data_IF_926869491901
#
_entry.id   IF_926869491901
#
_cell.length_a   1.000
_cell.length_b   1.000
_cell.length_c   1.000
_cell.angle_alpha   90.00
_cell.angle_beta   90.00
_cell.angle_gamma   90.00
#
_symmetry.space_group_name_H-M   'P 1'
#
loop_
_entity.id
_entity.type
_entity.pdbx_description
1 polymer ?
#
# COMPACT_ATOMS: atom_id res chain seq x y z
N UNK A 1 -4.51 -11.01 6.65
CA UNK A 1 -3.21 -11.32 6.24
C UNK A 1 -3.67 -10.27 4.81
N UNK A 2 -2.78 -9.17 4.73
CA UNK A 2 -2.32 -8.80 3.40
C UNK A 2 -2.25 -8.94 2.34
N UNK A 3 -2.65 -9.17 1.36
CA UNK A 3 -2.25 -10.13 0.94
C UNK A 3 -0.47 -9.72 -0.30
N UNK A 4 0.27 -10.65 -0.33
CA UNK A 4 1.99 -10.17 -0.90
C UNK A 4 2.01 -9.86 -1.99
N UNK A 5 0.70 -9.82 -3.26
CA UNK A 5 0.71 -9.42 -4.13
C UNK A 5 0.57 -8.00 -4.18
N UNK A 6 -0.61 -7.09 -3.29
CA UNK A 6 -0.48 -5.77 -3.13
C UNK A 6 0.85 -5.36 -2.59
N UNK A 7 1.33 -5.63 -1.46
CA UNK A 7 2.94 -5.45 -1.53
C UNK A 7 3.50 -5.01 -2.85
N UNK A 8 3.92 -6.56 -3.15
CA UNK A 8 4.29 -6.10 -4.34
C UNK A 8 4.86 -5.46 -5.67
N UNK A 9 3.22 -5.02 -5.84
CA UNK A 9 2.94 -3.59 -6.68
C UNK A 9 3.18 -2.34 -6.03
N UNK A 10 3.30 -2.00 -4.72
CA UNK A 10 3.71 -0.86 -4.19
C UNK A 10 5.06 -0.63 -4.67
N UNK A 11 5.91 -1.68 -4.29
CA UNK A 11 7.17 -1.92 -4.40
C UNK A 11 7.38 -1.44 -6.08
N UNK A 12 6.74 -1.98 -7.09
CA UNK A 12 7.06 -1.84 -8.31
C UNK A 12 6.46 -0.44 -8.68
N UNK A 13 5.67 0.14 -7.93
CA UNK A 13 4.97 1.46 -8.65
C UNK A 13 6.16 2.79 -7.78
N UNK A 14 6.43 2.23 -6.97
CA UNK A 14 6.84 3.88 -5.86
C UNK A 14 8.09 3.20 -5.41
N UNK A 15 9.37 2.28 -6.16
CA UNK A 15 10.42 1.58 -5.19
C UNK A 15 10.55 1.66 -4.17
N UNK A 16 9.88 1.25 -3.74
CA UNK A 16 9.36 1.12 -2.20
C UNK A 16 10.88 -0.73 -1.88
N UNK A 17 11.65 -0.32 -1.27
CA UNK A 17 12.37 -1.48 -0.54
C UNK A 17 11.13 -2.56 -0.48
N UNK A 18 11.38 -4.11 -0.71
CA UNK A 18 11.04 -4.93 -0.73
C UNK A 18 10.36 -5.19 1.19
N UNK A 19 12.04 -4.74 1.75
CA UNK A 19 12.05 -5.13 2.92
C UNK A 19 11.62 -4.34 4.08
N UNK A 20 10.97 -3.10 3.44
CA UNK A 20 10.13 -1.57 4.32
C UNK A 20 9.06 -1.99 4.37
N UNK A 21 8.47 -3.47 5.12
CA UNK A 21 7.76 -3.51 5.82
C UNK A 21 6.57 -2.98 6.04
N UNK A 22 7.67 -1.63 7.14
CA UNK A 22 6.25 -0.59 8.08
C UNK A 22 6.24 0.55 6.86
N UNK A 23 6.59 0.83 5.91
CA UNK A 23 6.09 1.59 4.89
C UNK A 23 5.06 0.81 3.85
N UNK A 24 5.32 -0.51 3.73
CA UNK A 24 4.15 -1.25 3.17
C UNK A 24 3.33 -1.32 3.42
N UNK A 25 2.98 -1.50 4.90
CA UNK A 25 2.30 -1.92 5.81
C UNK A 25 0.97 -0.40 6.04
N UNK A 26 1.59 0.53 6.11
CA UNK A 26 0.93 2.21 6.47
C UNK A 26 0.13 2.47 4.87
N UNK A 27 0.98 2.18 3.72
CA UNK A 27 0.02 2.38 2.50
C UNK A 27 -1.18 1.17 2.36
N UNK A 28 -0.91 -0.20 2.50
CA UNK A 28 -1.62 -0.68 2.48
C UNK A 28 -2.73 -0.62 3.44
N UNK A 29 -2.49 -0.30 4.72
CA UNK A 29 -4.21 0.38 5.34
C UNK A 29 -4.53 1.51 5.03
N UNK A 30 -3.79 2.55 4.65
CA UNK A 30 -4.35 4.13 4.18
C UNK A 30 -5.04 3.95 3.25
N UNK A 31 -3.99 3.36 1.45
CA UNK A 31 -4.12 4.03 0.51
C UNK A 31 -6.14 3.90 0.25
N UNK A 32 -6.62 2.51 0.77
CA UNK A 32 -7.90 2.14 0.56
C UNK A 32 -8.79 3.65 0.90
N UNK A 33 -8.58 4.06 1.25
CA UNK A 33 -9.03 5.82 2.16
C UNK A 33 -9.06 6.60 1.15
N UNK A 34 -8.35 7.04 0.29
CA UNK A 34 -7.92 7.10 -0.54
C UNK A 34 -8.75 7.94 -1.54
N UNK A 35 -9.35 9.02 -1.68
CA UNK A 35 -11.25 9.49 -2.46
C UNK A 35 -10.41 9.29 -3.42
N UNK A 36 -11.23 9.24 -4.78
CA UNK A 36 -11.33 9.73 -6.26
C UNK A 36 -11.63 10.92 -6.32
N UNK A 37 -10.84 11.76 -6.99
CA UNK A 37 -11.25 12.99 -7.51
C UNK A 37 -12.33 13.28 -8.32
N UNK A 38 -12.63 12.02 -9.27
CA UNK A 38 -13.03 11.48 -10.25
C UNK A 38 -14.95 11.46 -9.54
N UNK A 39 -14.86 11.05 -8.03
CA UNK A 39 -15.85 11.06 -7.57
C UNK A 39 -16.70 11.79 -6.96
N UNK A 40 -18.04 12.65 -7.65
CA UNK A 40 -18.59 13.77 -6.99
C UNK A 40 -19.30 13.65 -5.65
N UNK A 41 -18.86 12.44 -5.21
CA UNK A 41 -19.72 12.30 -3.75
C UNK A 41 -18.53 12.31 -2.91
N UNK A 42 -17.39 12.44 -3.26
CA UNK A 42 -16.23 12.42 -2.37
C UNK A 42 -16.31 14.01 -2.16
N UNK A 43 -16.10 14.57 -3.23
CA UNK A 43 -16.46 16.55 -3.00
C UNK A 43 -17.82 17.01 -1.79
N UNK A 44 -18.74 16.07 -1.83
CA UNK A 44 -19.81 16.13 -1.04
C UNK A 44 -19.61 16.27 0.52
N UNK A 45 -18.59 15.42 0.70
CA UNK A 45 -17.65 14.89 2.14
C UNK A 45 -16.60 16.18 2.75
N UNK A 46 -16.90 16.93 3.33
CA UNK A 46 -16.28 17.42 3.97
C UNK A 46 -14.37 17.03 4.27
N UNK A 47 -14.36 16.14 5.02
CA UNK A 47 -12.84 15.61 4.86
C UNK A 47 -12.40 15.06 3.73
N UNK A 48 -13.13 14.36 3.03
CA UNK A 48 -12.73 14.04 1.73
C UNK A 48 -12.36 15.16 0.71
N UNK A 49 -13.01 16.59 0.51
CA UNK A 49 -13.00 17.67 0.01
C UNK A 49 -11.69 18.11 0.37
N UNK A 50 -11.62 17.98 1.50
CA UNK A 50 -10.05 18.80 2.66
C UNK A 50 -9.04 18.06 1.65
N UNK A 51 -9.26 16.86 2.09
CA UNK A 51 -7.94 15.42 1.33
C UNK A 51 -7.34 15.62 0.19
N UNK A 52 -8.63 15.96 -0.83
CA UNK A 52 -8.58 16.09 -1.98
C UNK A 52 -7.70 17.48 -2.66
N UNK A 53 -8.22 18.22 -1.90
CA UNK A 53 -7.85 19.73 -2.49
C UNK A 53 -6.03 19.75 -1.36
N UNK A 54 -5.91 19.47 -0.46
CA UNK A 54 -4.23 19.22 -0.11
C UNK A 54 -3.44 18.14 -0.72
N UNK A 55 -4.10 17.26 -1.49
CA UNK A 55 -3.38 16.28 -2.73
C UNK A 55 -3.14 16.47 -4.24
N UNK A 56 -4.27 18.38 -4.37
CA UNK A 56 -4.11 18.42 -5.48
C UNK A 56 -2.89 18.49 -6.40
N UNK A 57 -2.33 18.17 -7.30
CA UNK A 57 -1.47 18.62 -8.23
C UNK A 57 -0.26 17.63 -7.99
N UNK A 58 -0.13 16.78 -6.66
CA UNK A 58 0.85 15.74 -6.95
C UNK A 58 0.67 14.59 -7.97
N UNK A 59 1.86 14.56 -8.40
CA UNK A 59 2.34 13.27 -9.36
C UNK A 59 1.69 11.86 -8.48
N UNK A 60 1.23 11.03 -9.34
CA UNK A 60 0.94 9.89 -9.14
C UNK A 60 1.68 8.97 -9.86
N UNK A 61 2.05 7.18 -9.13
CA UNK A 61 2.75 6.69 -10.25
C UNK A 61 2.96 6.84 -11.44
N UNK A 62 1.70 6.84 -12.22
CA UNK A 62 1.66 7.06 -13.96
C UNK A 62 1.83 8.54 -14.37
N UNK A 63 1.94 9.97 -13.54
CA UNK A 63 2.53 10.98 -13.59
C UNK A 63 4.07 10.45 -14.85
N UNK A 64 3.96 10.82 -16.38
CA UNK A 64 5.12 11.19 -17.27
C UNK A 64 6.35 11.76 -16.91
N UNK A 65 7.21 11.43 -17.01
CA UNK A 65 8.70 12.39 -16.66
C UNK A 65 8.54 12.24 -15.10
N UNK A 66 8.24 12.11 -14.52
CA UNK A 66 8.30 11.75 -12.44
C UNK A 66 9.50 11.18 -12.35
N UNK A 67 10.39 11.47 -11.67
CA UNK A 67 11.48 10.39 -11.19
C UNK A 67 10.80 9.32 -10.06
N UNK A 68 10.91 7.86 -9.78
CA UNK A 68 10.55 7.32 -8.98
C UNK A 68 10.43 7.78 -7.49
N UNK A 69 11.62 8.37 -7.09
CA UNK A 69 11.46 9.13 -5.76
C UNK A 69 10.68 9.96 -5.55
N UNK A 70 10.30 10.93 -6.46
CA UNK A 70 9.66 12.14 -6.81
C UNK A 70 7.93 11.33 -6.80
N UNK A 71 7.39 10.53 -7.02
CA UNK A 71 6.16 9.60 -7.20
C UNK A 71 6.00 9.38 -5.70
N UNK A 72 7.29 8.18 -5.43
CA UNK A 72 7.17 7.72 -3.82
C UNK A 72 6.83 8.84 -2.51
N UNK A 73 7.47 10.25 -2.88
CA UNK A 73 7.45 11.29 -1.69
C UNK A 73 6.00 12.01 -2.11
N UNK A 74 5.68 11.35 -2.94
CA UNK A 74 3.82 12.50 -3.58
C UNK A 74 2.88 11.74 -2.89
N UNK A 75 3.72 10.00 -3.00
CA UNK A 75 2.16 9.34 -2.55
C UNK A 75 2.02 9.06 -0.65
N UNK A 76 3.15 9.17 -0.59
CA UNK A 76 3.78 9.19 1.37
C UNK A 76 2.74 10.74 1.53
N UNK A 77 3.07 11.29 1.06
CA UNK A 77 2.32 12.76 1.20
C UNK A 77 0.64 12.75 1.21
N UNK A 78 -0.10 11.84 0.24
CA UNK A 78 -1.20 11.15 0.35
C UNK A 78 -1.35 10.62 1.34
N UNK A 79 -1.31 9.53 1.70
CA UNK A 79 -1.10 8.79 2.83
C UNK A 79 -1.40 9.79 4.45
N UNK A 80 -0.65 10.51 4.41
CA UNK A 80 -0.17 11.39 5.44
C UNK A 80 -1.77 12.33 5.43
N UNK A 81 -2.01 12.66 3.95
CA UNK A 81 -3.16 13.38 4.37
C UNK A 81 -4.61 12.63 4.72
N UNK A 82 -4.43 10.93 4.24
CA UNK A 82 -5.16 10.23 4.77
C UNK A 82 -5.17 10.37 6.29
N UNK A 83 -4.07 10.36 6.58
CA UNK A 83 -3.95 10.30 8.03
C UNK A 83 -4.85 11.01 9.24
N UNK A 84 -4.17 12.03 8.40
CA UNK A 84 -5.10 13.66 8.82
C UNK A 84 -6.57 13.67 8.71
N UNK A 85 -6.91 13.17 7.59
CA UNK A 85 -8.23 13.98 7.47
C UNK A 85 -9.43 12.83 7.33
N UNK A 86 -8.89 11.45 7.07
CA UNK A 86 -10.00 10.72 6.95
C UNK A 86 -10.21 9.49 8.11
N UNK A 87 -8.79 9.22 9.00
CA UNK A 87 -8.50 8.08 9.59
C UNK A 87 -8.08 8.69 10.77
N UNK A 88 -8.63 9.38 11.57
CA UNK A 88 -8.11 9.75 12.85
C UNK A 88 -7.90 8.93 14.05
N UNK A 89 -6.63 8.06 14.50
CA UNK A 89 -6.90 7.27 15.36
C UNK A 89 -6.24 7.88 16.82
N UNK A 90 -7.09 8.15 17.22
CA UNK A 90 -7.64 8.66 18.56
C UNK A 90 -7.09 7.87 20.62
N UNK A 91 -6.21 8.25 21.00
CA UNK A 91 -6.29 7.18 22.20
C UNK A 91 -7.98 7.28 22.89
N UNK A 92 -8.06 5.93 22.71
CA UNK A 92 -9.46 5.63 23.58
C UNK A 92 -9.21 6.43 24.96
N UNK A 93 -10.41 6.64 25.04
CA UNK A 93 -10.65 6.70 27.12
C UNK A 93 -10.25 5.59 27.53
N UNK A 94 -9.75 6.03 28.73
CA UNK A 94 -9.05 4.75 29.97
C UNK A 94 -10.04 3.38 30.09
N UNK A 95 -11.26 4.03 30.03
CA UNK A 95 -12.48 3.37 30.47
C UNK A 95 -12.74 2.54 29.63
N UNK A 96 -12.93 3.04 28.46
CA UNK A 96 -13.00 2.13 27.47
C UNK A 96 -11.99 1.08 26.79
N UNK A 97 -10.55 0.96 27.14
CA UNK A 97 -9.37 0.21 27.15
C UNK A 97 -9.87 -0.58 28.28
N UNK A 98 -10.13 0.01 29.12
CA UNK A 98 -10.66 -1.30 30.42
C UNK A 98 -11.11 -1.74 29.98
N UNK A 99 -12.79 -1.68 29.60
CA UNK A 99 -14.00 -2.47 29.62
C UNK A 99 -13.66 -3.28 28.57
N UNK A 100 -12.72 -3.10 27.54
CA UNK A 100 -12.40 -4.33 26.36
C UNK A 100 -11.71 -4.92 26.79
N UNK A 101 -10.52 -4.84 27.58
CA UNK A 101 -9.96 -6.05 28.39
C UNK A 101 -10.47 -6.81 29.36
N UNK A 102 -11.35 -6.15 29.99
CA UNK A 102 -12.56 -7.20 31.02
C UNK A 102 -13.87 -7.84 30.43
N UNK A 103 -13.78 -7.11 29.00
CA UNK A 103 -14.76 -8.15 28.39
C UNK A 103 -14.94 -8.81 27.56
N UNK A 104 -13.48 -9.30 26.94
CA UNK A 104 -12.94 -10.27 26.42
C UNK A 104 -12.29 -11.04 27.67
N UNK A 105 -12.82 -12.07 28.50
CA UNK A 105 -12.43 -13.22 29.31
C UNK A 105 -11.10 -13.74 28.66
N UNK A 106 -10.27 -13.10 28.50
CA UNK A 106 -9.06 -13.57 27.84
C UNK A 106 -7.65 -12.81 28.61
N UNK A 107 -7.57 -14.01 29.20
CA UNK A 107 -5.96 -13.60 29.90
C UNK A 107 -4.51 -13.77 28.81
N UNK A 108 -5.07 -12.97 27.62
CA UNK A 108 -4.29 -13.16 26.77
C UNK A 108 -3.02 -11.67 27.01
N UNK A 109 -1.91 -11.93 27.23
CA UNK A 109 -0.99 -10.93 27.07
C UNK A 109 -0.54 -10.67 25.71
N UNK A 110 -1.13 -8.94 25.10
CA UNK A 110 -0.77 -8.71 24.00
C UNK A 110 1.36 -9.58 23.60
N UNK A 111 1.63 -9.86 22.64
CA UNK A 111 3.15 -10.69 22.29
C UNK A 111 3.69 -8.73 22.72
N UNK A 112 4.79 -8.46 22.95
CA UNK A 112 5.97 -7.22 23.09
C UNK A 112 6.09 -6.76 21.75
N UNK A 113 6.18 -7.49 20.54
CA UNK A 113 6.01 -7.25 19.16
C UNK A 113 4.41 -7.81 18.46
N UNK A 114 3.46 -6.89 18.47
CA UNK A 114 2.42 -7.57 18.10
C UNK A 114 2.53 -7.36 16.82
N UNK A 115 3.47 -6.71 15.78
CA UNK A 115 3.66 -6.83 14.57
C UNK A 115 4.92 -8.09 14.00
N UNK A 116 5.31 -8.41 14.91
CA UNK A 116 6.37 -9.84 15.03
C UNK A 116 5.82 -10.53 13.94
N UNK A 117 4.62 -11.25 13.74
CA UNK A 117 4.56 -12.52 12.75
C UNK A 117 4.21 -12.00 11.95
N UNK A 118 3.95 -10.30 11.49
CA UNK A 118 3.79 -10.00 9.94
C UNK A 118 5.33 -9.86 9.85
N UNK A 119 6.43 -9.44 10.45
CA UNK A 119 7.60 -9.26 9.68
C UNK A 119 8.31 -10.90 9.54
N UNK A 120 8.04 -11.75 10.36
CA UNK A 120 8.43 -12.87 9.99
C UNK A 120 8.06 -13.81 8.80
N UNK A 121 6.16 -13.11 8.89
CA UNK A 121 5.82 -14.01 8.14
C UNK A 121 5.61 -13.62 6.21
N UNK A 122 5.87 -12.42 6.27
CA UNK A 122 5.93 -12.02 4.68
C UNK A 122 7.60 -11.51 4.51
N UNK A 123 7.61 -12.58 3.60
CA UNK A 123 8.66 -12.56 2.51
C UNK A 123 8.16 -12.17 1.39
N UNK A 124 8.39 -11.18 0.38
CA UNK A 124 7.93 -10.80 -0.84
C UNK A 124 9.17 -11.43 -1.86
N UNK A 125 8.77 -12.23 -2.69
CA UNK A 125 9.53 -12.74 -3.42
C UNK A 125 10.22 -11.86 -4.70
N UNK A 126 11.55 -11.50 -4.93
CA UNK A 126 12.22 -10.79 -5.91
C UNK A 126 12.00 -11.15 -6.35
N UNK A 127 12.08 -11.76 -6.96
CA UNK A 127 11.42 -12.30 -8.58
C UNK A 127 10.28 -11.82 -9.07
N UNK A 128 8.75 -11.71 -8.22
CA UNK A 128 7.95 -11.34 -8.23
C UNK A 128 7.97 -9.96 -8.48
N UNK A 129 8.35 -9.22 -7.69
CA UNK A 129 8.78 -7.84 -7.38
C UNK A 129 9.43 -7.19 -8.66
N UNK A 130 10.19 -8.28 -9.06
CA UNK A 130 11.16 -7.83 -10.27
C UNK A 130 10.19 -7.80 -11.45
N UNK A 131 9.37 -8.67 -11.55
CA UNK A 131 8.50 -8.65 -13.27
C UNK A 131 7.58 -7.89 -12.24
N UNK A 132 7.11 -7.00 -11.53
CA UNK A 132 5.85 -6.00 -11.32
C UNK A 132 6.89 -5.00 -11.93
N UNK A 133 8.01 -4.64 -11.52
CA UNK A 133 8.69 -3.15 -12.26
C UNK A 133 8.72 -3.36 -13.25
N UNK A 134 9.30 -4.27 -14.10
CA UNK A 134 9.30 -4.27 -15.72
C UNK A 134 7.86 -3.89 -15.96
N UNK A 135 7.07 -4.68 -15.71
CA UNK A 135 4.85 -4.51 -16.15
C UNK A 135 4.91 -2.95 -15.99
N UNK A 136 5.52 -2.11 -14.02
CA UNK A 136 5.18 -1.16 -14.57
C UNK A 136 5.84 -0.06 -15.47
N UNK A 137 7.09 -0.65 -15.55
CA UNK A 137 8.02 0.32 -16.74
C UNK A 137 7.62 0.48 -18.03
N UNK A 138 6.93 -0.82 -18.21
CA UNK A 138 6.21 -1.30 -19.48
C UNK A 138 5.13 -0.23 -19.95
N UNK A 139 4.35 -0.31 -18.85
CA UNK A 139 2.58 0.30 -18.82
C UNK A 139 3.12 2.16 -18.67
N UNK A 140 4.26 2.56 -18.28
CA UNK A 140 4.51 3.91 -18.32
C UNK A 140 5.43 3.89 -19.59
N UNK A 141 5.92 3.15 -20.18
CA UNK A 141 6.37 3.50 -21.62
C UNK A 141 5.26 2.98 -22.66
N UNK A 142 4.16 2.83 -22.17
CA UNK A 142 3.17 2.71 -23.23
C UNK A 142 1.68 3.26 -23.06
N UNK A 143 1.60 4.12 -22.25
CA UNK A 143 0.35 4.84 -21.73
C UNK A 143 -0.10 5.50 -22.86
N UNK A 144 0.52 5.85 -23.61
CA UNK A 144 -0.46 6.25 -24.91
C UNK A 144 -1.27 5.75 -25.78
N UNK A 145 -0.43 4.39 -25.83
CA UNK A 145 -1.10 2.84 -27.21
C UNK A 145 -1.14 1.52 -27.00
N UNK A 146 -2.39 0.95 -26.77
CA UNK A 146 -2.13 -0.42 -26.46
C UNK A 146 -1.31 -1.43 -27.44
N UNK A 147 -0.55 -1.99 -26.44
CA UNK A 147 0.44 -2.89 -27.53
C UNK A 147 0.67 -3.97 -26.36
N UNK A 148 0.84 -4.86 -26.97
CA UNK A 148 0.54 -6.37 -25.92
C UNK A 148 1.68 -5.96 -25.65
N UNK A 149 2.00 -6.70 -24.22
CA UNK A 149 3.13 -7.10 -23.75
C UNK A 149 3.79 -8.26 -24.31
N UNK A 150 5.42 -8.10 -24.34
CA UNK A 150 6.21 -8.94 -25.26
C UNK A 150 7.25 -10.07 -24.42
N UNK A 151 6.97 -9.85 -22.62
CA UNK A 151 7.26 -10.28 -21.51
C UNK A 151 6.98 -11.83 -21.85
N UNK A 152 8.09 -12.70 -21.40
CA UNK A 152 7.92 -14.02 -21.28
C UNK A 152 7.30 -13.94 -19.11
N UNK A 153 5.71 -14.03 -19.38
CA UNK A 153 6.05 -14.11 -17.76
C UNK A 153 6.84 -15.69 -17.35
N UNK A 154 7.31 -15.62 -16.30
CA UNK A 154 7.98 -16.72 -15.64
C UNK A 154 8.16 -18.15 -16.18
N UNK A 155 9.03 -18.84 -16.33
CA UNK A 155 9.32 -19.73 -16.99
C UNK A 155 8.35 -21.11 -16.11
N UNK A 156 8.01 -22.06 -16.65
CA UNK A 156 7.07 -23.20 -15.77
C UNK A 156 8.10 -23.36 -14.94
N UNK A 157 7.43 -23.64 -13.66
CA UNK A 157 7.77 -24.42 -12.64
C UNK A 157 8.30 -25.29 -13.21
N UNK A 158 9.51 -25.79 -13.05
CA UNK A 158 10.11 -27.01 -12.89
C UNK A 158 10.06 -27.81 -11.65
N UNK A 159 9.00 -28.62 -12.19
CA UNK A 159 8.52 -29.01 -10.59
C UNK A 159 9.93 -30.18 -10.02
N UNK A 160 10.56 -29.48 -9.24
CA UNK A 160 10.83 -30.34 -8.62
C UNK A 160 10.55 -31.37 -7.44
N UNK A 161 9.89 -32.62 -8.17
CA UNK A 161 9.14 -33.60 -7.37
C UNK A 161 8.59 -34.42 -8.61
N UNK A 162 9.80 -35.51 -8.59
CA UNK A 162 9.47 -37.06 -8.23
C UNK A 162 10.82 -37.74 -7.71
N UNK A 163 10.85 -37.98 -6.75
CA UNK A 163 11.57 -39.35 -6.38
C UNK A 163 10.25 -40.32 -5.25
#
# INVERSE_FOLDING_TARGET
>A
MLPNTEMEWRCAEYGIDPDDLDTLLEIALYEPHLPSPDDPLAWQNAACAALLEEIHGLPTCWTPGVPDVERRAAHLARIDAVKRHMVRIEDAPHSDRAAALAYVGSARTAPEDPLAPLRQGVRLDPARVQSRVLAVEWLRANADRPRKPTFHTKPPSTFVGMR
#
